data_IF_128768909731
#
_entry.id   IF_128768909731
#
_cell.length_a   1.000
_cell.length_b   1.000
_cell.length_c   1.000
_cell.angle_alpha   90.00
_cell.angle_beta   90.00
_cell.angle_gamma   90.00
#
_symmetry.space_group_name_H-M   'P 1'
#
loop_
_entity.id
_entity.type
_entity.pdbx_description
1 polymer ?
#
# COMPACT_ATOMS: atom_id res chain seq x y z
N UNK A 1 -25.94 -11.82 -5.35
CA UNK A 1 -24.48 -11.25 -4.56
C UNK A 1 -23.54 -10.82 -5.47
N UNK A 2 -23.48 -10.06 -6.75
CA UNK A 2 -21.86 -9.97 -7.82
C UNK A 2 -21.06 -9.95 -7.07
N UNK A 3 -20.29 -10.56 -6.89
CA UNK A 3 -18.68 -10.92 -6.61
C UNK A 3 -18.07 -10.70 -7.83
N UNK A 4 -17.76 -8.69 -7.98
CA UNK A 4 -16.81 -8.49 -8.72
C UNK A 4 -15.52 -8.49 -8.49
N UNK A 5 -14.52 -9.05 -9.23
CA UNK A 5 -13.20 -8.88 -9.26
C UNK A 5 -12.26 -7.84 -8.40
N UNK A 6 -11.91 -7.84 -7.36
CA UNK A 6 -11.61 -6.78 -6.82
C UNK A 6 -10.09 -7.03 -7.18
N UNK A 7 -9.43 -5.94 -7.63
CA UNK A 7 -7.78 -6.09 -7.96
C UNK A 7 -7.12 -5.96 -6.22
N UNK A 8 -5.63 -6.63 -6.06
CA UNK A 8 -4.78 -6.57 -5.17
C UNK A 8 -4.77 -5.71 -4.05
N UNK A 9 -5.17 -4.30 -5.16
CA UNK A 9 -4.96 -2.96 -4.33
C UNK A 9 -6.28 -2.68 -3.94
N UNK A 10 -7.23 -2.97 -4.60
CA UNK A 10 -8.73 -2.46 -4.17
C UNK A 10 -9.10 -3.72 -2.46
N UNK A 11 -8.46 -4.95 -2.82
CA UNK A 11 -9.07 -5.39 -1.35
C UNK A 11 -7.46 -4.95 0.01
N UNK A 12 -6.62 -4.75 -0.59
CA UNK A 12 -5.40 -3.96 0.37
C UNK A 12 -6.36 -2.40 1.10
N UNK A 13 -6.75 -1.85 -0.17
CA UNK A 13 -7.41 -0.58 0.55
C UNK A 13 -8.90 -0.98 1.31
N UNK A 14 -9.82 -1.72 1.06
CA UNK A 14 -10.58 -2.41 1.35
C UNK A 14 -10.26 -2.71 3.17
N UNK A 15 -9.17 -3.65 3.15
CA UNK A 15 -8.44 -4.18 4.39
C UNK A 15 -8.04 -3.01 5.48
N UNK A 16 -7.39 -1.97 4.94
CA UNK A 16 -6.69 -0.83 5.72
C UNK A 16 -8.13 0.04 6.02
N UNK A 17 -9.36 0.05 5.20
CA UNK A 17 -10.05 1.04 5.46
C UNK A 17 -11.24 0.09 6.79
N UNK A 18 -11.45 -1.51 7.18
CA UNK A 18 -11.64 -2.04 7.84
C UNK A 18 -11.46 -2.05 8.78
N UNK A 19 -9.97 -1.62 9.01
CA UNK A 19 -9.18 -1.50 10.05
C UNK A 19 -9.17 0.30 10.41
N UNK A 20 -9.88 0.74 10.26
CA UNK A 20 -10.19 2.17 10.41
C UNK A 20 -8.90 2.73 9.73
N UNK A 21 -8.19 3.15 8.96
CA UNK A 21 -6.94 3.32 8.39
C UNK A 21 -7.28 4.55 7.45
N UNK A 22 -6.51 5.33 7.37
CA UNK A 22 -7.04 6.92 6.22
C UNK A 22 -5.80 6.52 5.02
N UNK A 23 -6.27 6.51 3.29
CA UNK A 23 -4.76 5.83 2.54
C UNK A 23 -4.99 7.60 2.33
N UNK A 24 -3.33 8.18 1.90
CA UNK A 24 -2.89 9.32 1.83
C UNK A 24 -1.76 9.05 0.69
N UNK A 25 -1.83 10.22 -0.17
CA UNK A 25 -0.55 10.10 -1.40
C UNK A 25 0.40 10.81 -0.26
N UNK A 26 2.26 9.96 -0.61
CA UNK A 26 3.14 11.13 -0.32
C UNK A 26 3.88 11.21 -1.52
N UNK A 27 4.46 12.45 -1.56
CA UNK A 27 5.27 12.51 -2.71
C UNK A 27 6.73 12.51 -2.34
N UNK A 28 7.74 11.62 -2.66
CA UNK A 28 8.48 11.74 -2.66
C UNK A 28 9.98 12.53 -3.14
N UNK A 29 11.16 12.13 -3.34
CA UNK A 29 11.65 12.72 -4.57
C UNK A 29 11.93 12.10 -5.83
N UNK A 30 11.87 11.01 -5.98
CA UNK A 30 11.44 10.50 -7.37
C UNK A 30 9.95 9.52 -7.68
N UNK A 31 9.68 9.61 -6.81
CA UNK A 31 8.26 8.65 -6.52
C UNK A 31 6.97 9.08 -5.74
N UNK A 32 5.89 9.05 -5.85
CA UNK A 32 4.77 9.05 -5.22
C UNK A 32 4.45 7.60 -4.98
N UNK A 33 3.91 8.13 -2.92
CA UNK A 33 3.84 6.68 -2.56
C UNK A 33 2.29 6.60 -2.24
N UNK A 34 1.93 5.93 -2.30
CA UNK A 34 0.33 5.60 -1.45
C UNK A 34 0.83 4.82 0.24
N UNK A 35 0.24 5.37 1.07
CA UNK A 35 0.47 5.08 2.52
C UNK A 35 -0.75 5.34 2.92
N UNK A 36 -0.78 4.51 4.15
CA UNK A 36 -1.96 4.12 5.38
C UNK A 36 -1.68 5.10 6.82
N UNK A 37 -2.81 5.86 7.22
CA UNK A 37 -1.96 6.64 8.61
C UNK A 37 -3.31 5.86 9.40
N UNK A 38 -3.14 5.91 11.06
CA UNK A 38 -3.80 5.44 12.01
C UNK A 38 -3.20 6.37 13.22
N UNK A 39 -4.38 6.94 14.47
CA UNK A 39 -3.97 7.43 15.53
C UNK A 39 -3.67 9.09 15.59
N UNK A 40 -3.29 9.78 16.45
CA UNK A 40 -3.26 11.54 16.87
C UNK A 40 -1.74 11.68 15.84
N UNK A 41 -1.57 11.74 14.64
CA UNK A 41 -0.38 12.27 14.31
C UNK A 41 -0.03 13.61 14.44
N UNK A 42 -0.63 14.20 14.64
CA UNK A 42 -0.16 15.65 15.36
C UNK A 42 0.40 16.27 16.32
N UNK A 43 -0.09 15.02 17.14
CA UNK A 43 -0.19 14.96 18.81
C UNK A 43 1.39 14.53 19.38
N UNK A 44 2.13 13.69 18.68
CA UNK A 44 3.33 12.57 19.05
C UNK A 44 4.08 13.24 18.49
N UNK A 45 5.47 13.16 19.31
CA UNK A 45 7.06 12.83 19.33
C UNK A 45 7.28 12.00 18.38
N UNK A 46 6.77 10.76 18.12
CA UNK A 46 6.59 9.34 17.91
C UNK A 46 6.20 9.15 16.73
N UNK A 47 6.37 8.31 15.70
CA UNK A 47 5.51 7.79 14.15
C UNK A 47 6.34 6.68 14.34
N UNK A 48 5.09 5.55 14.44
CA UNK A 48 6.05 3.90 13.68
C UNK A 48 5.82 4.08 12.74
N UNK A 49 6.81 3.66 11.45
CA UNK A 49 6.59 3.27 10.60
C UNK A 49 6.64 2.03 9.79
N UNK A 50 5.89 1.17 9.19
CA UNK A 50 4.99 0.15 9.12
C UNK A 50 5.86 -0.05 7.48
N UNK A 51 6.69 -0.80 6.92
CA UNK A 51 6.85 -1.01 5.38
C UNK A 51 6.88 -2.42 4.96
N UNK A 52 5.99 -2.41 4.25
CA UNK A 52 6.03 -4.10 3.94
C UNK A 52 7.05 -4.22 2.67
N UNK A 53 7.14 -5.85 2.77
CA UNK A 53 8.00 -6.51 1.89
C UNK A 53 7.50 -6.43 0.16
N UNK A 54 8.22 -6.86 -0.59
CA UNK A 54 8.04 -6.70 -1.88
C UNK A 54 6.64 -7.04 -2.36
N UNK A 55 5.35 -7.22 -1.21
CA UNK A 55 4.54 -7.77 -1.79
C UNK A 55 3.86 -9.34 -2.96
N UNK A 56 3.48 -9.14 -3.98
CA UNK A 56 3.49 -9.55 -5.45
C UNK A 56 4.41 -9.86 -6.60
N UNK A 57 4.93 -9.19 -6.73
CA UNK A 57 5.91 -8.87 -7.89
C UNK A 57 5.38 -9.59 -8.84
N UNK A 58 5.58 -11.11 -8.85
CA UNK A 58 5.66 -11.99 -10.16
C UNK A 58 4.62 -13.16 -9.16
N UNK A 59 3.56 -13.56 -10.42
CA UNK A 59 2.75 -14.66 -10.88
C UNK A 59 3.43 -15.53 -10.87
N UNK A 60 4.42 -16.01 -11.74
CA UNK A 60 5.12 -17.33 -11.58
C UNK A 60 6.39 -16.85 -12.11
N UNK A 61 7.89 -18.06 -12.09
CA UNK A 61 8.62 -17.38 -12.31
C UNK A 61 9.60 -16.35 -13.38
N UNK A 62 8.21 -16.34 -14.58
CA UNK A 62 8.49 -15.60 -15.70
C UNK A 62 7.25 -14.90 -15.92
N UNK A 63 6.34 -14.40 -15.37
CA UNK A 63 5.18 -13.41 -15.41
C UNK A 63 4.98 -12.37 -14.25
N UNK A 64 5.52 -11.18 -14.71
CA UNK A 64 5.11 -10.05 -13.72
C UNK A 64 3.84 -10.19 -13.02
N UNK A 65 3.45 -9.70 -11.83
CA UNK A 65 1.92 -9.49 -11.51
C UNK A 65 2.13 -7.87 -12.23
N UNK A 66 0.67 -7.89 -12.93
CA UNK A 66 0.05 -6.87 -13.16
C UNK A 66 -0.13 -5.67 -12.37
N UNK A 67 -1.03 -6.29 -10.97
CA UNK A 67 -1.07 -5.54 -9.52
C UNK A 67 -0.04 -5.95 -8.70
N UNK A 68 1.44 -5.49 -8.25
CA UNK A 68 1.87 -6.35 -7.51
C UNK A 68 1.53 -6.06 -5.96
N UNK A 69 0.66 -5.65 -5.38
CA UNK A 69 0.13 -5.41 -4.35
C UNK A 69 -0.15 -6.36 -3.22
N UNK A 70 0.77 -6.94 -2.32
CA UNK A 70 0.72 -7.64 -1.45
C UNK A 70 -0.45 -8.31 -1.08
N UNK A 71 -0.49 -9.74 -1.66
CA UNK A 71 -2.03 -10.63 -1.57
C UNK A 71 -2.54 -10.33 -0.04
N UNK A 72 -1.42 -10.64 0.72
CA UNK A 72 -1.28 -10.47 2.22
C UNK A 72 -0.66 -9.69 3.03
N UNK A 73 -1.28 -8.86 3.50
CA UNK A 73 -1.07 -7.70 3.55
C UNK A 73 0.07 -7.75 5.09
N UNK A 74 0.85 -8.44 5.86
CA UNK A 74 1.42 -8.81 6.91
C UNK A 74 1.41 -7.51 7.90
N UNK A 75 2.41 -6.46 7.13
CA UNK A 75 2.46 -5.43 7.56
C UNK A 75 1.25 -4.74 7.83
N UNK A 76 0.64 -4.74 7.59
CA UNK A 76 -0.71 -3.45 7.95
C UNK A 76 -1.27 -4.29 8.63
N UNK A 77 -1.85 -5.54 9.25
CA UNK A 77 -1.95 -6.39 10.56
C UNK A 77 -0.98 -6.32 11.57
N UNK A 78 0.14 -6.07 11.34
CA UNK A 78 1.18 -5.80 12.39
C UNK A 78 0.81 -4.09 12.65
N UNK A 79 0.70 -2.99 11.91
CA UNK A 79 0.00 -2.01 12.03
C UNK A 79 -1.02 -1.67 12.98
N UNK A 80 -1.81 -2.87 12.65
CA UNK A 80 -3.82 -2.70 13.58
C UNK A 80 -3.25 -3.38 14.91
N UNK A 81 -2.30 -3.71 15.12
CA UNK A 81 -2.12 -4.35 16.18
C UNK A 81 -1.47 -3.03 17.68
N UNK A 82 -0.70 -1.91 16.79
CA UNK A 82 -0.36 -0.66 17.57
C UNK A 82 -1.59 0.58 17.89
N UNK A 83 -1.24 1.39 19.07
CA UNK A 83 -1.63 1.52 19.73
C UNK A 83 -1.72 3.02 19.14
N UNK A 84 -0.36 3.43 18.67
CA UNK A 84 -0.07 4.99 18.63
C UNK A 84 0.10 5.71 17.55
N UNK A 85 0.46 6.79 16.73
CA UNK A 85 0.66 7.45 15.50
C UNK A 85 1.45 6.33 14.73
N UNK A 86 0.97 5.78 13.69
CA UNK A 86 0.89 5.16 12.96
C UNK A 86 1.34 5.21 10.85
N UNK A 87 2.11 4.61 10.63
CA UNK A 87 1.97 5.21 9.08
C UNK A 87 2.48 3.64 8.26
N UNK A 88 2.03 3.11 7.56
CA UNK A 88 2.50 2.00 6.50
C UNK A 88 2.93 2.73 5.17
N UNK A 89 4.04 2.42 4.85
CA UNK A 89 4.32 3.17 3.37
C UNK A 89 4.47 2.09 2.60
N UNK A 90 3.69 2.46 1.41
CA UNK A 90 3.43 1.64 0.39
C UNK A 90 4.69 1.92 -0.87
N UNK A 91 5.41 0.68 -1.36
CA UNK A 91 6.11 0.57 -2.00
C UNK A 91 5.73 1.72 -3.53
N UNK A 92 6.92 1.94 -4.19
CA UNK A 92 6.54 2.99 -5.76
C UNK A 92 5.67 1.89 -6.50
N UNK A 93 5.26 2.43 -7.29
CA UNK A 93 4.46 1.42 -8.51
C UNK A 93 3.05 0.52 -8.10
N UNK A 94 3.10 0.75 -6.77
CA UNK A 94 2.51 -0.73 -5.88
C UNK A 94 0.63 0.56 -5.95
N UNK A 95 -0.07 -0.43 -5.08
CA UNK A 95 -1.54 -0.38 -4.82
C UNK A 95 -1.70 0.37 -6.02
N UNK A 96 -2.40 0.42 -7.23
CA UNK A 96 -2.62 1.21 -7.95
C UNK A 96 -2.39 2.85 -8.06
N UNK A 97 -1.06 3.74 -8.07
CA UNK A 97 -1.00 4.29 -8.01
C UNK A 97 -1.30 4.93 -9.50
N UNK A 98 -2.18 5.33 -10.11
CA UNK A 98 -2.76 5.80 -11.63
C UNK A 98 -1.41 6.52 -12.05
N UNK A 99 -1.06 7.73 -11.76
CA UNK A 99 -0.65 8.71 -11.43
C UNK A 99 1.10 8.28 -11.88
N UNK A 100 1.28 7.58 -10.55
CA UNK A 100 2.73 6.70 -11.04
C UNK A 100 3.05 5.87 -12.22
N UNK A 101 1.90 4.87 -12.25
CA UNK A 101 2.19 4.16 -13.57
C UNK A 101 1.81 5.12 -14.72
N UNK A 102 1.36 5.63 -14.41
CA UNK A 102 1.29 6.49 -16.28
C UNK A 102 2.77 7.82 -15.93
N UNK A 103 3.37 8.14 -15.38
CA UNK A 103 4.51 9.05 -15.40
C UNK A 103 5.61 8.45 -15.22
N UNK A 104 5.84 7.60 -14.68
CA UNK A 104 7.11 6.62 -14.55
C UNK A 104 7.09 5.26 -14.96
N UNK A 105 7.75 5.68 -16.31
CA UNK A 105 8.36 4.39 -17.00
C UNK A 105 9.08 2.90 -16.67
N UNK A 106 9.72 3.79 -15.06
CA UNK A 106 10.20 2.12 -14.05
C UNK A 106 8.60 1.59 -13.16
N UNK A 107 7.26 2.30 -13.53
CA UNK A 107 6.55 1.24 -12.85
C UNK A 107 5.53 0.82 -14.01
N UNK A 108 5.76 0.95 -15.16
CA UNK A 108 5.20 0.13 -15.90
C UNK A 108 5.47 -1.51 -15.79
N UNK A 109 4.11 -2.57 -16.01
CA UNK A 109 4.94 -3.81 -15.85
C UNK A 109 5.92 -4.23 -17.30
N UNK A 110 6.22 -4.96 -17.64
CA UNK A 110 7.64 -5.10 -18.06
C UNK A 110 6.78 -5.96 -19.30
#
# INVERSE_FOLDING_TARGET
MLAACAAPADRFDRRANALGFSSIGLQGTGFRHVAYVAGPLESSDTLHVYVEHDGTPWLDLTRPAPDPTPRTPLALELMAEDSGPRLFLGRPCYFAAVEETRFNSICAPL
#
